data_IF_379801570560
#
_entry.id   IF_379801570560
#
_cell.length_a   1.000
_cell.length_b   1.000
_cell.length_c   1.000
_cell.angle_alpha   90.00
_cell.angle_beta   90.00
_cell.angle_gamma   90.00
#
_symmetry.space_group_name_H-M   'P 1'
#
loop_
_entity.id
_entity.type
_entity.pdbx_description
1 polymer ?
#
# COMPACT_ATOMS: atom_id res chain seq x y z
N UNK A 1 -65.89 2.66 15.54
CA UNK A 1 -66.57 1.70 14.43
C UNK A 1 -65.30 0.99 14.13
N UNK A 2 -65.10 0.10 14.79
CA UNK A 2 -64.65 -1.19 13.79
C UNK A 2 -65.44 -2.25 13.47
N UNK A 3 -65.38 -3.15 13.02
CA UNK A 3 -63.79 -4.01 11.89
C UNK A 3 -63.98 -4.85 11.12
N UNK A 4 -62.97 -5.23 10.33
CA UNK A 4 -62.94 -7.26 10.15
C UNK A 4 -62.36 -7.54 8.97
N UNK A 5 -61.24 -7.76 9.55
CA UNK A 5 -61.28 -9.44 8.87
C UNK A 5 -61.06 -9.41 7.03
N UNK A 6 -59.75 -10.47 7.13
CA UNK A 6 -60.37 -11.43 6.32
C UNK A 6 -58.20 -11.59 5.97
N UNK A 7 -58.21 -12.93 6.43
CA UNK A 7 -57.64 -14.32 6.10
C UNK A 7 -56.00 -14.68 5.30
N UNK A 8 -55.37 -14.61 6.28
CA UNK A 8 -53.95 -15.77 5.49
C UNK A 8 -54.34 -17.03 4.66
N UNK A 9 -53.22 -16.89 3.92
CA UNK A 9 -53.18 -17.90 2.80
C UNK A 9 -51.52 -18.32 2.67
N UNK A 10 -51.26 -19.80 3.38
CA UNK A 10 -49.67 -19.94 3.36
C UNK A 10 -48.62 -20.39 2.41
N UNK A 11 -47.83 -19.97 1.62
CA UNK A 11 -47.02 -20.69 0.54
C UNK A 11 -45.91 -21.85 1.17
N UNK A 12 -46.20 -22.85 0.48
CA UNK A 12 -45.15 -23.65 0.82
C UNK A 12 -44.10 -23.59 0.33
N UNK A 13 -43.88 -24.66 1.46
CA UNK A 13 -42.05 -24.96 1.22
C UNK A 13 -42.03 -25.96 0.41
N UNK A 14 -40.80 -25.97 -0.65
CA UNK A 14 -40.56 -26.90 -1.65
C UNK A 14 -39.19 -27.49 -1.45
N UNK A 15 -39.44 -28.97 -0.48
CA UNK A 15 -37.89 -29.76 0.25
C UNK A 15 -37.54 -30.46 -0.92
N UNK A 16 -36.51 -30.80 -1.61
CA UNK A 16 -35.91 -31.12 -2.50
C UNK A 16 -35.11 -31.80 -1.90
N UNK A 17 -35.31 -33.60 -1.95
CA UNK A 17 -34.70 -34.39 -1.52
C UNK A 17 -32.90 -34.64 -1.71
N UNK A 18 -32.49 -35.36 -1.01
CA UNK A 18 -31.23 -36.24 -0.58
C UNK A 18 -31.69 -37.37 -1.75
N UNK A 19 -30.72 -38.00 -2.54
CA UNK A 19 -30.81 -39.19 -3.08
C UNK A 19 -28.85 -39.68 -2.91
N UNK A 20 -29.17 -40.79 -2.22
CA UNK A 20 -27.76 -41.17 -2.28
C UNK A 20 -28.09 -42.33 -3.07
N UNK A 21 -27.05 -42.68 -3.88
CA UNK A 21 -26.89 -44.17 -4.80
C UNK A 21 -25.85 -44.58 -4.14
N UNK A 22 -26.02 -45.65 -3.87
CA UNK A 22 -24.87 -46.80 -3.29
C UNK A 22 -24.77 -48.05 -4.21
N UNK A 23 -23.87 -48.58 -4.55
CA UNK A 23 -23.27 -49.70 -5.02
C UNK A 23 -23.46 -50.14 -6.16
N UNK A 24 -21.98 -51.06 -6.38
CA UNK A 24 -21.96 -52.20 -7.64
C UNK A 24 -20.35 -52.96 -7.10
N UNK A 25 -20.43 -53.82 -6.81
CA UNK A 25 -19.56 -54.90 -6.25
C UNK A 25 -19.25 -55.73 -7.55
N UNK A 26 -18.28 -56.35 -8.10
CA UNK A 26 -18.30 -57.13 -8.55
C UNK A 26 -16.59 -57.59 -8.69
N UNK A 27 -16.67 -59.03 -8.01
CA UNK A 27 -15.72 -59.85 -7.96
C UNK A 27 -15.10 -60.63 -9.11
N UNK A 28 -13.70 -61.37 -9.17
CA UNK A 28 -13.63 -62.18 -9.48
C UNK A 28 -12.10 -61.87 -10.24
N UNK A 29 -10.95 -62.84 -10.09
CA UNK A 29 -10.86 -64.24 -9.26
C UNK A 29 -9.44 -64.39 -9.15
N UNK A 30 -9.29 -65.28 -8.62
CA UNK A 30 -7.72 -65.94 -8.48
C UNK A 30 -6.85 -66.49 -9.32
N UNK A 31 -5.43 -66.46 -9.51
CA UNK A 31 -4.76 -67.71 -9.73
C UNK A 31 -3.08 -67.77 -9.35
N UNK A 32 -3.26 -68.64 -8.22
CA UNK A 32 -1.89 -69.25 -8.14
C UNK A 32 -0.75 -69.12 -8.99
N UNK A 33 0.31 -68.99 -9.06
CA UNK A 33 1.47 -69.65 -9.36
C UNK A 33 3.05 -69.35 -8.22
N UNK A 34 3.68 -70.11 -8.11
CA UNK A 34 4.42 -70.02 -6.97
C UNK A 34 6.08 -70.15 -8.00
N UNK A 35 6.64 -69.98 -7.56
CA UNK A 35 8.09 -70.37 -8.16
C UNK A 35 9.34 -69.53 -8.76
N UNK A 36 10.27 -69.16 -7.91
CA UNK A 36 12.04 -68.96 -8.45
C UNK A 36 12.55 -68.12 -7.70
N UNK A 37 13.21 -68.27 -6.61
CA UNK A 37 14.54 -67.75 -6.24
C UNK A 37 15.62 -67.73 -7.66
N UNK A 38 16.33 -66.64 -7.66
CA UNK A 38 17.33 -66.81 -8.14
C UNK A 38 18.25 -65.44 -7.49
N UNK A 39 19.42 -65.70 -6.63
CA UNK A 39 19.54 -63.97 -6.28
C UNK A 39 20.95 -63.92 -7.83
N UNK A 40 20.69 -63.03 -7.97
CA UNK A 40 22.21 -61.96 -8.54
C UNK A 40 22.66 -60.95 -8.48
N UNK A 41 23.43 -60.81 -7.71
CA UNK A 41 24.71 -60.12 -7.34
C UNK A 41 25.43 -58.97 -8.51
N UNK A 42 25.07 -57.96 -8.68
CA UNK A 42 25.82 -57.50 -9.74
C UNK A 42 25.90 -56.11 -9.42
N UNK A 43 27.30 -55.49 -9.02
CA UNK A 43 27.80 -54.61 -8.53
C UNK A 43 27.38 -53.23 -10.08
N UNK A 44 26.74 -52.26 -9.18
CA UNK A 44 26.72 -50.70 -10.31
C UNK A 44 25.71 -50.10 -10.15
N UNK A 45 25.48 -49.84 -8.56
CA UNK A 45 24.87 -48.10 -8.31
C UNK A 45 25.64 -46.97 -8.63
N UNK A 46 25.63 -46.36 -10.19
CA UNK A 46 25.71 -44.95 -10.17
C UNK A 46 24.75 -44.21 -9.64
N UNK A 47 25.18 -43.73 -8.04
CA UNK A 47 23.94 -42.67 -7.60
C UNK A 47 23.53 -42.23 -8.38
N UNK A 48 21.95 -41.67 -9.06
CA UNK A 48 21.49 -40.84 -9.53
C UNK A 48 22.01 -39.83 -8.12
N UNK A 49 22.01 -39.25 -8.16
CA UNK A 49 22.12 -37.51 -7.49
C UNK A 49 20.85 -37.55 -7.97
N UNK A 50 20.34 -37.94 -7.17
CA UNK A 50 18.59 -36.82 -6.65
C UNK A 50 18.55 -35.48 -6.43
N UNK A 51 18.61 -34.42 -7.46
CA UNK A 51 19.00 -33.63 -7.21
C UNK A 51 18.07 -32.54 -6.17
N UNK A 52 18.81 -32.23 -5.03
CA UNK A 52 18.14 -32.02 -3.79
C UNK A 52 17.35 -30.59 -4.52
N UNK A 53 15.85 -30.71 -4.18
CA UNK A 53 14.90 -29.88 -4.46
C UNK A 53 16.11 -28.86 -3.79
N UNK A 54 15.67 -27.64 -4.56
CA UNK A 54 16.17 -26.24 -4.00
C UNK A 54 15.29 -25.66 -3.35
N UNK A 55 16.30 -25.84 -1.66
CA UNK A 55 14.74 -25.03 -0.42
C UNK A 55 14.31 -24.04 -1.26
N UNK A 56 13.29 -23.58 -0.38
CA UNK A 56 12.70 -22.26 -1.18
C UNK A 56 12.12 -21.35 -0.27
N UNK A 57 12.28 -19.91 -0.33
CA UNK A 57 11.81 -18.27 0.42
C UNK A 57 10.65 -18.49 -0.35
N UNK A 58 9.60 -18.20 0.36
CA UNK A 58 8.28 -17.73 -0.45
C UNK A 58 7.84 -16.42 -0.12
N UNK A 59 7.67 -15.45 -0.52
CA UNK A 59 6.94 -14.27 -0.33
C UNK A 59 5.90 -13.81 -0.68
N UNK A 60 4.59 -13.44 0.17
CA UNK A 60 3.42 -13.43 -0.38
C UNK A 60 3.48 -11.96 0.06
N UNK A 61 2.85 -11.70 -1.02
CA UNK A 61 2.50 -10.25 -1.41
C UNK A 61 1.27 -9.36 -1.86
N UNK A 62 0.41 -9.06 -0.46
CA UNK A 62 -0.85 -8.58 -0.46
C UNK A 62 -1.01 -7.19 -0.72
N UNK A 63 -2.25 -6.46 -1.92
CA UNK A 63 -2.01 -5.22 -2.70
C UNK A 63 -3.45 -5.23 -3.17
N UNK A 64 -3.84 -4.28 -3.41
CA UNK A 64 -5.42 -3.83 -3.93
C UNK A 64 -5.00 -3.59 -5.67
N UNK A 65 -5.08 -4.37 -6.65
CA UNK A 65 -4.80 -5.07 -7.70
C UNK A 65 -5.75 -4.21 -8.69
N UNK A 66 -7.36 -3.80 -7.92
CA UNK A 66 -8.45 -3.79 -8.17
C UNK A 66 -9.48 -3.40 -7.38
N UNK A 67 -10.10 -2.23 -7.83
CA UNK A 67 -11.16 -1.70 -6.81
C UNK A 67 -10.90 -0.17 -6.84
N UNK A 68 -11.21 0.18 -5.88
CA UNK A 68 -10.81 1.91 -5.72
C UNK A 68 -10.04 2.56 -5.54
N UNK A 69 -9.12 1.70 -4.80
CA UNK A 69 -7.77 1.98 -4.41
C UNK A 69 -6.95 1.44 -5.46
N UNK A 70 -7.09 0.60 -6.31
CA UNK A 70 -5.99 0.22 -6.94
C UNK A 70 -5.07 0.70 -7.62
N UNK A 71 -4.99 2.54 -7.70
CA UNK A 71 -3.97 3.34 -8.51
C UNK A 71 -2.64 2.82 -7.48
N UNK A 72 -2.70 2.83 -6.30
CA UNK A 72 -1.70 2.38 -5.44
C UNK A 72 -0.88 1.27 -6.12
N UNK A 73 -1.44 -0.18 -6.82
CA UNK A 73 -0.70 -0.77 -7.15
C UNK A 73 -0.50 -1.11 -8.39
N UNK A 74 -0.46 0.18 -8.84
CA UNK A 74 -0.66 0.13 -10.52
C UNK A 74 0.20 -0.01 -11.25
N UNK A 75 1.38 -0.15 -10.67
CA UNK A 75 2.85 -0.37 -10.96
C UNK A 75 3.72 -1.78 -10.18
N UNK A 76 2.42 -2.30 -9.74
CA UNK A 76 3.16 -3.15 -8.51
C UNK A 76 3.48 -4.59 -9.97
N UNK A 77 2.84 -4.74 -10.78
CA UNK A 77 3.02 -6.06 -11.77
C UNK A 77 4.18 -5.67 -12.35
N UNK A 78 4.60 -4.44 -12.81
CA UNK A 78 6.09 -4.16 -13.18
C UNK A 78 7.38 -4.32 -12.15
N UNK A 79 7.18 -3.73 -10.75
CA UNK A 79 7.70 -4.09 -10.04
C UNK A 79 8.24 -5.21 -10.05
N UNK A 80 7.20 -6.13 -9.36
CA UNK A 80 7.09 -7.66 -8.96
C UNK A 80 8.11 -8.64 -10.00
N UNK A 81 7.50 -7.98 -11.45
CA UNK A 81 8.63 -8.72 -12.77
C UNK A 81 9.91 -8.23 -12.44
N UNK A 82 10.49 -6.98 -12.69
CA UNK A 82 11.61 -6.28 -12.17
C UNK A 82 11.96 -6.96 -11.24
N UNK A 83 11.83 -7.12 -9.92
CA UNK A 83 12.23 -8.16 -9.02
C UNK A 83 13.24 -9.20 -9.35
N UNK A 84 11.99 -10.29 -9.90
CA UNK A 84 12.02 -11.22 -10.57
C UNK A 84 13.23 -11.80 -11.84
N UNK A 85 13.70 -10.37 -12.15
CA UNK A 85 14.74 -10.27 -13.28
C UNK A 85 16.26 -9.76 -12.45
N UNK A 86 16.08 -9.42 -11.29
CA UNK A 86 17.40 -8.62 -10.73
C UNK A 86 18.67 -9.92 -10.40
N UNK A 87 19.55 -9.78 -10.24
CA UNK A 87 20.85 -11.05 -9.37
C UNK A 87 20.35 -11.32 -8.24
N UNK A 88 19.74 -10.87 -7.57
CA UNK A 88 19.63 -11.45 -6.18
C UNK A 88 18.34 -12.34 -6.20
N UNK A 89 17.71 -12.21 -7.00
CA UNK A 89 15.92 -12.74 -6.91
C UNK A 89 16.86 -14.22 -8.04
N UNK A 90 17.62 -14.16 -9.21
CA UNK A 90 17.10 -15.21 -10.03
C UNK A 90 18.61 -15.68 -9.75
N UNK A 91 19.65 -15.26 -8.56
CA UNK A 91 20.43 -16.17 -8.30
C UNK A 91 19.94 -17.20 -7.05
N UNK A 92 18.92 -16.23 -6.23
CA UNK A 92 18.59 -17.50 -5.02
C UNK A 92 18.72 -15.98 -3.91
N UNK A 93 18.38 -16.39 -2.79
CA UNK A 93 19.23 -15.65 -1.14
C UNK A 93 20.26 -16.82 -0.63
N UNK A 94 21.42 -16.19 0.02
CA UNK A 94 22.31 -16.58 0.30
C UNK A 94 21.85 -16.83 1.98
N UNK A 95 21.39 -17.83 2.44
CA UNK A 95 20.95 -17.55 3.82
C UNK A 95 22.09 -18.66 4.82
N UNK A 96 22.76 -18.33 5.73
CA UNK A 96 22.82 -19.30 6.63
C UNK A 96 23.87 -20.71 5.40
N UNK A 97 25.30 -20.20 4.76
CA UNK A 97 25.71 -20.52 3.97
C UNK A 97 24.88 -21.65 3.02
N UNK A 98 24.17 -21.83 2.91
CA UNK A 98 22.85 -22.47 1.40
C UNK A 98 21.77 -21.19 1.03
N UNK A 99 21.88 -21.53 -0.36
CA UNK A 99 21.62 -20.74 -1.44
C UNK A 99 19.95 -21.16 -1.61
N UNK A 100 18.60 -20.17 -1.56
CA UNK A 100 17.44 -20.31 -1.23
C UNK A 100 16.53 -19.93 -2.73
N UNK A 101 15.62 -20.81 -3.62
CA UNK A 101 14.90 -20.01 -4.25
C UNK A 101 13.72 -18.93 -3.95
N UNK A 102 13.84 -18.52 -4.10
CA UNK A 102 12.24 -17.41 -3.98
C UNK A 102 11.31 -17.15 -5.08
N UNK A 103 10.25 -17.29 -4.06
CA UNK A 103 9.22 -17.71 -4.45
C UNK A 103 8.30 -16.20 -4.60
N UNK A 104 7.31 -15.67 -5.16
CA UNK A 104 6.66 -14.82 -4.82
C UNK A 104 5.27 -14.66 -5.33
N UNK A 105 4.77 -14.88 -4.44
CA UNK A 105 2.99 -15.10 -4.91
C UNK A 105 2.21 -13.27 -4.35
N UNK A 106 1.51 -13.67 -5.73
CA UNK A 106 0.95 -11.88 -5.27
C UNK A 106 -0.68 -12.23 -5.21
N UNK A 107 -1.40 -11.08 -4.38
CA UNK A 107 -2.90 -11.90 -4.28
C UNK A 107 -3.35 -10.44 -4.21
N UNK A 108 -4.44 -10.37 -4.82
CA UNK A 108 -5.41 -8.98 -5.03
C UNK A 108 -6.66 -8.88 -4.03
N UNK A 109 -6.77 -7.76 -2.81
CA UNK A 109 -7.52 -7.83 -2.19
C UNK A 109 -8.72 -7.01 -2.77
N UNK A 110 -8.62 -6.36 -3.67
CA UNK A 110 -9.70 -6.12 -4.45
C UNK A 110 -10.54 -4.48 -3.98
N UNK A 111 -9.25 -3.75 -2.54
CA UNK A 111 -9.63 -2.81 -2.03
C UNK A 111 -10.52 -2.81 -1.08
N UNK A 112 -10.69 -4.71 -0.61
CA UNK A 112 -11.88 -5.22 0.55
C UNK A 112 -10.69 -5.26 1.52
N UNK A 113 -11.18 -5.28 3.11
CA UNK A 113 -10.53 -5.29 4.23
C UNK A 113 -10.69 -6.72 4.63
N UNK A 114 -11.88 -7.69 4.28
CA UNK A 114 -12.03 -8.55 5.29
C UNK A 114 -11.31 -9.51 3.99
N UNK A 115 -11.07 -9.48 2.68
CA UNK A 115 -10.82 -9.97 1.49
C UNK A 115 -8.89 -9.84 1.90
N UNK A 116 -8.47 -8.86 2.27
CA UNK A 116 -6.96 -8.75 2.57
C UNK A 116 -6.67 -9.80 3.52
N UNK A 117 -7.17 -9.75 4.73
CA UNK A 117 -7.30 -10.41 5.51
C UNK A 117 -7.34 -11.91 5.90
N UNK A 118 -8.36 -12.36 4.74
CA UNK A 118 -8.56 -13.88 4.32
C UNK A 118 -7.55 -13.98 3.47
N UNK A 119 -6.89 -13.04 2.40
CA UNK A 119 -5.79 -13.98 1.62
C UNK A 119 -4.39 -13.78 2.50
N UNK A 120 -4.31 -13.04 3.46
CA UNK A 120 -3.02 -13.13 4.50
C UNK A 120 -3.15 -14.49 5.45
N UNK A 121 -4.22 -14.89 5.40
CA UNK A 121 -4.44 -16.04 6.45
C UNK A 121 -4.28 -17.25 5.37
N UNK A 122 -4.71 -17.21 3.41
CA UNK A 122 -4.44 -18.25 2.46
C UNK A 122 -2.62 -18.42 2.56
N UNK A 123 -2.42 -17.26 2.47
CA UNK A 123 -0.85 -17.16 2.06
C UNK A 123 0.02 -18.11 2.97
N UNK A 124 -0.62 -17.77 4.93
CA UNK A 124 0.39 -18.77 5.57
C UNK A 124 0.03 -19.77 5.59
N UNK A 125 -1.28 -20.00 5.50
CA UNK A 125 -1.85 -21.68 6.10
C UNK A 125 -1.82 -22.35 4.96
N UNK A 126 -1.87 -22.18 4.11
CA UNK A 126 -2.50 -22.87 2.34
C UNK A 126 -0.91 -23.28 1.24
N UNK A 127 0.33 -21.66 1.88
CA UNK A 127 0.97 -21.52 0.80
C UNK A 127 2.47 -21.51 1.23
N UNK A 128 2.62 -21.48 2.57
CA UNK A 128 3.11 -21.52 3.89
C UNK A 128 4.92 -20.77 3.58
N UNK A 129 3.86 -19.27 3.47
CA UNK A 129 4.70 -17.63 3.16
C UNK A 129 5.98 -17.93 4.06
N UNK A 130 6.93 -17.41 4.28
CA UNK A 130 7.87 -17.20 4.92
C UNK A 130 7.96 -15.74 5.47
N UNK A 131 6.91 -14.75 4.85
CA UNK A 131 6.92 -13.56 4.66
C UNK A 131 6.32 -12.81 4.40
N UNK A 132 5.20 -11.92 4.62
CA UNK A 132 4.53 -11.36 4.52
C UNK A 132 4.80 -9.47 3.53
N UNK A 133 4.16 -9.49 2.32
CA UNK A 133 4.66 -8.33 2.17
C UNK A 133 3.43 -7.42 2.04
N UNK A 134 3.34 -5.96 1.99
CA UNK A 134 1.83 -5.61 1.96
C UNK A 134 2.49 -3.86 1.36
N UNK A 135 1.24 -3.41 0.79
CA UNK A 135 1.05 -1.91 0.33
C UNK A 135 -0.27 -1.83 0.10
N UNK A 136 -0.74 -0.19 0.44
CA UNK A 136 -1.28 0.48 -0.34
C UNK A 136 -2.44 0.37 0.74
N UNK A 137 -2.80 1.34 1.55
CA UNK A 137 -3.51 1.96 2.49
C UNK A 137 -4.05 1.54 3.84
N UNK A 138 -4.34 1.80 4.68
CA UNK A 138 -4.38 1.55 6.31
C UNK A 138 -5.94 -0.06 5.73
N UNK A 139 -6.51 0.17 4.44
CA UNK A 139 -7.48 -0.62 4.27
C UNK A 139 -7.25 -2.10 3.99
N UNK A 140 -6.16 -2.43 3.22
CA UNK A 140 -5.41 -3.20 2.78
C UNK A 140 -3.73 -3.51 3.98
N UNK A 141 -3.41 -2.31 4.27
CA UNK A 141 -2.27 -2.76 5.02
C UNK A 141 -2.66 -3.48 6.46
N UNK A 142 -3.22 -2.58 7.13
CA UNK A 142 -3.41 -3.47 8.37
C UNK A 142 -4.40 -4.60 8.95
N UNK A 143 -5.00 -5.13 8.13
CA UNK A 143 -6.01 -6.21 7.88
C UNK A 143 -4.22 -7.34 7.87
N UNK A 144 -3.33 -7.18 6.80
CA UNK A 144 -2.53 -8.19 6.08
C UNK A 144 -1.87 -8.23 7.92
N UNK A 145 -1.33 -6.82 8.16
CA UNK A 145 -0.46 -7.17 9.12
C UNK A 145 -0.90 -7.34 11.10
N UNK A 146 -2.13 -7.20 11.16
CA UNK A 146 -2.81 -8.15 12.58
C UNK A 146 -3.03 -9.18 11.93
N UNK A 147 -2.78 -10.08 10.64
CA UNK A 147 -2.97 -11.07 11.00
C UNK A 147 -1.73 -12.47 11.51
N UNK A 148 -0.86 -11.52 9.71
CA UNK A 148 0.71 -11.40 10.41
C UNK A 148 1.08 -11.55 11.73
N UNK A 149 1.05 -10.40 12.51
CA UNK A 149 1.39 -10.58 14.10
C UNK A 149 0.17 -11.14 15.25
N UNK A 150 -0.82 -11.99 14.50
CA UNK A 150 -1.48 -12.73 14.84
C UNK A 150 -0.80 -14.53 15.00
N UNK A 151 -0.77 -14.57 13.41
CA UNK A 151 -0.14 -15.87 13.10
C UNK A 151 1.17 -16.37 13.51
N UNK A 152 2.24 -15.23 13.82
CA UNK A 152 3.85 -15.58 14.18
C UNK A 152 4.35 -15.41 12.80
N UNK A 153 4.08 -14.96 11.57
CA UNK A 153 4.86 -14.65 10.25
C UNK A 153 5.44 -12.82 10.18
N UNK A 154 6.63 -13.11 9.74
CA UNK A 154 7.21 -11.69 9.35
C UNK A 154 6.48 -11.15 8.72
N UNK A 155 6.23 -9.64 8.62
CA UNK A 155 5.57 -8.72 7.82
C UNK A 155 6.11 -7.58 7.63
N UNK A 156 6.56 -6.60 6.12
CA UNK A 156 6.87 -5.76 5.87
C UNK A 156 5.76 -4.64 5.61
N UNK A 157 5.48 -3.50 5.78
CA UNK A 157 4.51 -2.80 5.00
C UNK A 157 5.22 -1.55 4.33
N UNK A 158 4.37 -1.04 3.47
CA UNK A 158 4.34 0.39 3.38
C UNK A 158 3.22 1.08 2.17
N UNK A 159 3.54 2.56 2.57
CA UNK A 159 2.10 3.32 1.68
C UNK A 159 1.11 3.43 2.46
N UNK A 160 1.30 3.38 4.04
CA UNK A 160 0.23 3.70 4.99
C UNK A 160 0.85 4.70 6.02
N UNK A 161 0.17 6.00 6.45
CA UNK A 161 0.59 6.84 7.40
C UNK A 161 0.66 5.75 8.94
N UNK A 162 1.83 5.66 8.78
CA UNK A 162 2.54 5.27 10.24
C UNK A 162 1.70 5.17 11.26
N UNK A 163 1.17 6.26 11.85
CA UNK A 163 -0.06 6.28 12.75
C UNK A 163 -1.16 5.58 12.66
N UNK A 164 -1.30 5.46 11.32
CA UNK A 164 -2.68 4.97 11.29
C UNK A 164 -2.35 3.49 11.02
N UNK A 165 -1.45 2.74 11.09
CA UNK A 165 -1.08 1.30 10.67
C UNK A 165 -0.84 0.76 12.19
N UNK A 166 -0.04 2.21 12.77
CA UNK A 166 0.38 1.58 14.50
C UNK A 166 -1.12 1.68 15.32
N UNK A 167 -2.29 2.02 14.88
CA UNK A 167 -3.23 2.35 15.99
C UNK A 167 -4.14 1.04 15.58
N UNK A 168 -4.17 0.45 14.31
CA UNK A 168 -4.46 -0.47 13.10
C UNK A 168 -4.16 -1.68 13.94
N UNK A 169 -2.74 -2.01 14.72
CA UNK A 169 -2.64 -3.12 15.72
C UNK A 169 -2.43 -3.04 16.54
N UNK A 170 -3.72 -1.96 17.02
CA UNK A 170 -3.76 -1.45 18.62
C UNK A 170 -2.61 -1.00 19.31
N UNK A 171 -1.49 -0.16 18.74
CA UNK A 171 -1.17 1.32 19.75
C UNK A 171 -1.34 2.15 19.83
N UNK A 172 -0.75 2.89 20.55
CA UNK A 172 -0.97 4.18 21.03
C UNK A 172 -0.17 5.03 20.33
N UNK A 173 -0.16 6.13 18.75
CA UNK A 173 0.55 6.53 18.07
C UNK A 173 1.14 8.15 19.03
N UNK A 174 -0.24 8.51 19.93
CA UNK A 174 0.27 9.52 20.81
C UNK A 174 1.65 9.33 21.90
N UNK A 175 1.45 7.82 22.17
CA UNK A 175 2.50 7.21 23.15
C UNK A 175 3.20 5.78 22.53
N UNK A 176 3.83 6.06 21.11
CA UNK A 176 4.50 4.96 20.90
C UNK A 176 5.69 3.76 21.39
N UNK A 177 5.11 3.49 22.13
CA UNK A 177 6.17 2.30 23.00
C UNK A 177 5.81 0.68 22.61
N UNK A 178 4.87 0.56 22.26
CA UNK A 178 4.91 -1.03 21.53
C UNK A 178 5.13 -1.31 20.97
N UNK A 179 6.13 -3.06 20.71
CA UNK A 179 6.75 -3.34 19.52
C UNK A 179 5.70 -4.37 19.38
N UNK A 180 5.26 -4.26 17.71
CA UNK A 180 5.04 -5.56 16.95
C UNK A 180 5.71 -6.53 16.31
N UNK A 181 6.30 -7.88 17.21
CA UNK A 181 7.36 -8.25 17.01
C UNK A 181 7.32 -8.96 15.63
N UNK A 182 6.20 -8.99 15.27
CA UNK A 182 6.27 -9.72 13.21
C UNK A 182 6.40 -8.56 12.67
N UNK A 183 5.58 -7.37 12.99
CA UNK A 183 5.49 -6.16 11.78
C UNK A 183 6.49 -4.87 11.65
N UNK A 184 6.77 -5.00 10.81
CA UNK A 184 7.78 -3.46 11.02
C UNK A 184 6.84 -2.21 9.27
N UNK A 185 6.97 -1.41 9.38
CA UNK A 185 6.40 -0.18 7.93
C UNK A 185 7.75 0.86 7.66
N UNK A 186 7.40 1.01 6.73
CA UNK A 186 8.02 1.92 6.50
C UNK A 186 7.42 3.16 5.51
N UNK A 187 6.47 4.36 5.79
CA UNK A 187 6.46 5.21 5.49
C UNK A 187 6.01 6.50 6.53
N UNK A 188 5.71 7.61 5.88
CA UNK A 188 5.71 8.90 6.25
C UNK A 188 4.25 9.20 7.10
N UNK A 189 4.52 10.03 8.18
CA UNK A 189 3.19 10.09 8.94
C UNK A 189 2.52 11.53 8.98
N UNK A 190 1.45 11.33 9.77
CA UNK A 190 0.44 12.18 9.27
C UNK A 190 0.93 13.86 9.96
N UNK A 191 2.28 14.13 11.05
CA UNK A 191 3.10 14.73 10.97
C UNK A 191 3.87 14.95 9.85
N UNK A 192 4.64 14.79 9.04
CA UNK A 192 5.10 14.71 7.94
C UNK A 192 4.00 15.21 6.39
N UNK A 193 3.35 14.76 6.68
CA UNK A 193 2.34 15.32 5.48
C UNK A 193 1.57 16.89 5.41
N UNK A 194 1.22 16.47 6.76
CA UNK A 194 0.84 18.10 7.50
C UNK A 194 2.17 19.44 7.52
N UNK A 195 3.15 18.97 8.02
CA UNK A 195 4.48 19.75 7.88
C UNK A 195 4.83 20.29 6.56
N UNK A 196 4.53 19.42 5.24
CA UNK A 196 4.89 19.04 4.01
C UNK A 196 3.51 20.01 3.07
N UNK A 197 2.40 19.95 3.59
CA UNK A 197 1.06 20.92 3.20
C UNK A 197 1.54 22.46 4.05
N UNK A 198 1.75 22.05 5.02
CA UNK A 198 2.45 23.74 5.76
C UNK A 198 3.35 24.50 5.31
N UNK A 199 4.16 23.59 4.71
CA UNK A 199 5.76 23.97 3.83
C UNK A 199 5.09 24.65 2.60
N UNK A 200 4.48 24.47 1.88
CA UNK A 200 3.37 24.79 0.55
C UNK A 200 2.86 26.47 0.78
N UNK A 201 2.19 25.96 1.66
CA UNK A 201 0.52 26.69 2.38
C UNK A 201 1.85 28.53 2.51
N UNK A 202 3.18 28.23 3.23
CA UNK A 202 3.83 29.06 3.64
C UNK A 202 4.69 30.31 3.19
N UNK A 203 4.93 29.15 1.73
CA UNK A 203 5.56 29.57 0.42
C UNK A 203 4.64 30.82 -0.57
N UNK A 204 3.31 31.08 -0.61
CA UNK A 204 2.30 31.47 -0.84
C UNK A 204 2.26 32.62 -0.35
N UNK A 205 2.00 34.13 -1.10
CA UNK A 205 1.96 35.40 -0.47
C UNK A 205 0.94 34.96 1.24
N UNK A 206 0.80 35.88 1.99
CA UNK A 206 0.27 35.81 2.83
C UNK A 206 -1.08 36.09 2.57
N UNK A 207 -2.16 35.37 2.80
CA UNK A 207 -3.87 35.47 2.31
C UNK A 207 -4.38 35.92 3.33
N UNK A 208 -5.79 36.23 3.18
CA UNK A 208 -6.68 36.94 4.41
C UNK A 208 -7.12 35.93 5.51
N UNK A 209 -7.06 35.14 5.70
CA UNK A 209 -6.87 34.25 6.99
C UNK A 209 -5.87 32.72 6.79
N UNK A 210 -5.86 31.74 7.69
CA UNK A 210 -5.23 30.61 7.43
C UNK A 210 -6.07 28.97 7.86
N UNK A 211 -7.47 29.72 7.28
CA UNK A 211 -8.54 28.29 7.08
C UNK A 211 -8.45 27.39 6.26
N UNK A 212 -8.38 26.22 6.92
CA UNK A 212 -7.96 25.08 6.11
C UNK A 212 -9.53 24.15 6.50
N UNK A 213 -9.71 24.08 5.03
CA UNK A 213 -10.91 23.09 4.65
C UNK A 213 -10.80 21.61 4.94
N UNK A 214 -11.12 20.82 5.81
CA UNK A 214 -11.10 19.88 5.98
C UNK A 214 -12.34 18.85 5.13
N UNK A 215 -11.46 18.22 4.19
CA UNK A 215 -12.54 17.02 3.79
C UNK A 215 -12.24 15.46 4.55
N UNK A 216 -12.35 15.18 5.12
CA UNK A 216 -11.98 13.54 5.78
C UNK A 216 -13.52 12.92 5.77
N UNK A 217 -13.01 11.39 5.36
CA UNK A 217 -14.35 9.92 5.14
C UNK A 217 -14.36 9.96 6.45
N UNK A 218 -15.38 8.98 6.79
CA UNK A 218 -15.57 7.73 8.07
C UNK A 218 -14.99 6.70 7.32
N UNK A 219 -13.72 6.78 7.68
CA UNK A 219 -12.57 5.48 6.89
C UNK A 219 -11.76 5.42 8.00
N UNK A 220 -10.65 4.58 7.86
CA UNK A 220 -9.90 4.73 8.82
C UNK A 220 -8.97 5.58 8.65
N UNK A 221 -8.49 6.07 7.73
CA UNK A 221 -7.50 6.88 6.95
C UNK A 221 -7.93 8.55 7.45
N UNK A 222 -9.61 8.78 7.06
CA UNK A 222 -10.30 10.09 7.69
C UNK A 222 -10.43 10.06 8.97
N UNK A 223 -10.84 9.29 9.82
CA UNK A 223 -10.91 9.18 11.55
C UNK A 223 -9.35 9.51 11.69
N UNK A 224 -7.79 8.58 11.17
CA UNK A 224 -6.83 9.28 11.70
C UNK A 224 -6.45 10.71 11.47
N UNK A 225 -6.88 11.12 10.02
CA UNK A 225 -6.76 12.53 9.95
C UNK A 225 -7.66 13.54 10.41
N UNK A 226 -8.76 13.48 11.09
CA UNK A 226 -9.52 14.12 12.12
C UNK A 226 -9.15 14.32 12.95
N UNK A 227 -8.28 13.50 13.90
CA UNK A 227 -8.17 12.89 15.16
C UNK A 227 -6.80 13.61 15.40
N UNK A 228 -5.80 13.64 14.08
CA UNK A 228 -4.06 14.33 14.59
C UNK A 228 -4.58 15.81 14.02
N UNK A 229 -4.62 15.65 12.63
CA UNK A 229 -4.24 16.63 11.75
C UNK A 229 -5.02 18.58 12.49
N UNK A 230 -6.32 18.70 13.14
CA UNK A 230 -6.49 19.98 13.87
C UNK A 230 -5.54 20.60 14.53
N UNK A 231 -4.61 19.74 15.63
CA UNK A 231 -4.04 19.75 16.19
C UNK A 231 -2.39 20.45 16.15
N UNK A 232 -2.05 19.49 14.50
CA UNK A 232 -1.16 19.78 14.28
C UNK A 232 -0.93 20.89 13.50
N UNK A 233 -2.09 21.64 12.64
CA UNK A 233 -2.53 22.17 11.89
C UNK A 233 -2.36 23.62 12.51
N UNK A 234 -2.92 23.50 14.02
CA UNK A 234 -2.78 24.48 14.63
C UNK A 234 -1.71 25.08 15.02
N UNK A 235 -0.86 23.95 15.93
CA UNK A 235 0.43 24.64 15.85
C UNK A 235 1.55 25.06 14.99
N UNK A 236 1.00 24.64 13.95
CA UNK A 236 1.32 25.52 12.84
C UNK A 236 0.84 26.78 12.13
N UNK A 237 -0.17 27.18 12.88
CA UNK A 237 -0.59 28.45 13.34
C UNK A 237 -1.89 28.48 11.98
N UNK A 238 -2.40 27.58 11.45
CA UNK A 238 -3.35 27.51 10.50
C UNK A 238 -4.85 26.71 11.86
N UNK A 239 -5.99 27.13 11.33
CA UNK A 239 -7.13 27.14 12.18
C UNK A 239 -7.99 25.47 11.06
N UNK A 240 -8.12 24.44 11.39
CA UNK A 240 -9.03 23.36 10.74
C UNK A 240 -10.67 23.91 10.52
N UNK A 241 -11.22 23.51 9.65
CA UNK A 241 -12.57 23.89 9.63
C UNK A 241 -12.93 22.00 9.31
N UNK A 242 -13.26 21.36 10.05
CA UNK A 242 -14.12 19.70 9.40
C UNK A 242 -15.63 20.01 9.01
N UNK A 243 -15.40 19.98 7.41
CA UNK A 243 -16.48 19.55 6.59
C UNK A 243 -17.89 18.58 7.06
N UNK A 244 -17.51 17.75 8.13
CA UNK A 244 -17.95 17.00 9.05
C UNK A 244 -17.68 15.56 8.11
N UNK A 245 -18.15 14.45 8.73
CA UNK A 245 -17.78 12.62 8.48
C UNK A 245 -18.31 12.71 7.63
N UNK A 246 -18.10 11.90 6.42
CA UNK A 246 -19.68 11.41 5.43
C UNK A 246 -19.11 9.71 4.67
N UNK A 247 -19.99 9.33 4.62
CA UNK A 247 -19.18 7.50 4.41
C UNK A 247 -18.93 7.81 2.39
N UNK A 248 -17.75 6.66 2.52
CA UNK A 248 -17.36 6.85 0.86
C UNK A 248 -18.62 6.15 0.07
N UNK A 249 -18.22 6.72 -0.95
CA UNK A 249 -20.00 6.65 -1.91
C UNK A 249 -20.76 7.99 -2.15
N UNK A 250 -20.10 9.06 -1.13
CA UNK A 250 -21.51 10.40 -1.22
C UNK A 250 -21.59 11.13 -2.29
N UNK A 251 -22.31 11.31 -2.83
CA UNK A 251 -22.41 12.14 -4.06
C UNK A 251 -22.87 13.50 -4.41
N UNK A 252 -23.31 14.31 -2.77
CA UNK A 252 -23.38 15.06 -2.40
C UNK A 252 -22.63 16.10 -1.55
N UNK A 253 -21.77 16.84 -2.10
CA UNK A 253 -21.01 17.55 -1.20
C UNK A 253 -21.73 19.51 -0.51
N UNK A 254 -22.61 19.08 -1.14
CA UNK A 254 -23.37 20.95 -0.71
C UNK A 254 -23.39 21.46 0.61
N UNK A 255 -23.98 20.53 1.29
CA UNK A 255 -23.59 21.04 2.87
C UNK A 255 -21.98 21.60 3.21
N UNK A 256 -21.34 20.24 2.83
CA UNK A 256 -19.88 20.69 3.16
C UNK A 256 -19.12 21.76 2.22
N UNK A 257 -19.17 22.08 0.92
CA UNK A 257 -18.59 23.12 0.43
C UNK A 257 -19.30 24.40 1.16
N UNK A 258 -20.31 24.58 1.40
CA UNK A 258 -21.13 25.63 1.95
C UNK A 258 -20.34 26.19 3.65
N UNK A 259 -19.82 25.06 3.89
CA UNK A 259 -19.03 25.43 5.62
C UNK A 259 -17.81 26.00 5.39
N UNK A 260 -17.17 25.98 3.90
CA UNK A 260 -15.94 25.83 3.59
C UNK A 260 -16.43 27.44 3.24
N UNK A 261 -17.16 27.65 2.34
CA UNK A 261 -17.07 28.91 2.07
C UNK A 261 -17.72 29.97 2.90
N UNK A 262 -18.44 29.88 3.86
CA UNK A 262 -18.74 30.55 5.10
C UNK A 262 -17.66 30.68 6.07
N UNK A 263 -16.93 29.70 6.53
CA UNK A 263 -15.73 30.17 6.86
C UNK A 263 -14.76 31.09 5.97
N UNK A 264 -14.75 30.63 4.69
CA UNK A 264 -13.63 31.48 3.91
C UNK A 264 -12.31 30.51 3.92
N UNK A 265 -12.35 29.66 3.93
CA UNK A 265 -11.49 28.55 4.00
C UNK A 265 -10.61 28.64 2.83
N UNK A 266 -9.16 29.70 3.09
CA UNK A 266 -8.39 29.47 2.08
C UNK A 266 -7.69 28.04 1.24
N UNK A 267 -7.03 27.41 2.24
CA UNK A 267 -6.61 26.45 1.98
C UNK A 267 -7.48 25.09 2.07
N UNK A 268 -6.73 23.83 1.60
CA UNK A 268 -7.56 22.57 1.55
C UNK A 268 -6.19 21.46 2.02
N UNK A 269 -7.42 20.66 2.88
CA UNK A 269 -6.48 19.01 3.31
C UNK A 269 -7.53 17.94 3.23
N UNK A 270 -7.15 16.85 2.61
CA UNK A 270 -8.20 15.79 2.35
C UNK A 270 -7.49 14.60 2.68
N UNK A 271 -8.15 13.49 2.80
CA UNK A 271 -8.25 11.98 2.00
C UNK A 271 -9.26 11.18 1.56
N UNK A 272 -9.91 11.75 0.67
CA UNK A 272 -10.76 11.28 0.23
C UNK A 272 -10.73 9.81 -0.78
N UNK A 273 -11.48 9.22 -1.28
CA UNK A 273 -11.88 7.97 -1.90
C UNK A 273 -11.43 9.11 -3.54
N UNK A 274 -10.48 8.29 -4.81
CA UNK A 274 -10.45 9.26 -6.00
C UNK A 274 -11.91 9.52 -6.57
N UNK A 275 -12.88 8.29 -6.33
CA UNK A 275 -14.39 9.11 -6.72
C UNK A 275 -14.94 10.09 -5.94
N UNK A 276 -15.13 10.20 -5.29
CA UNK A 276 -14.95 11.10 -3.87
C UNK A 276 -14.81 12.50 -4.42
N UNK A 277 -13.64 12.41 -4.32
CA UNK A 277 -12.96 13.79 -4.37
C UNK A 277 -13.20 14.28 -5.99
N UNK A 278 -13.49 12.92 -6.98
CA UNK A 278 -13.62 13.73 -8.54
C UNK A 278 -15.41 14.73 -8.27
N UNK A 279 -15.81 13.75 -7.52
CA UNK A 279 -17.28 14.64 -7.31
C UNK A 279 -17.14 15.68 -6.61
N UNK A 280 -16.57 16.22 -5.62
CA UNK A 280 -16.64 16.95 -4.95
C UNK A 280 -16.49 17.84 -5.34
N UNK A 281 -14.60 17.76 -6.02
CA UNK A 281 -14.15 19.34 -6.87
C UNK A 281 -14.38 19.67 -7.87
N UNK A 282 -15.25 18.49 -8.74
CA UNK A 282 -16.32 19.43 -9.37
C UNK A 282 -17.41 20.08 -8.92
N UNK A 283 -18.35 19.72 -8.04
CA UNK A 283 -19.10 20.71 -7.09
C UNK A 283 -18.65 21.80 -6.60
N UNK A 284 -17.51 21.45 -5.70
CA UNK A 284 -16.58 23.15 -5.52
C UNK A 284 -16.20 24.11 -6.26
N UNK A 285 -16.02 24.05 -7.59
CA UNK A 285 -15.66 24.46 -8.79
C UNK A 285 -16.84 25.15 -9.26
N UNK A 286 -18.18 24.14 -9.66
CA UNK A 286 -19.52 24.44 -9.81
C UNK A 286 -20.30 25.61 -8.97
N UNK A 287 -19.85 25.54 -7.53
CA UNK A 287 -20.28 26.12 -6.75
C UNK A 287 -19.50 27.40 -6.27
N UNK A 288 -18.58 27.65 -6.82
CA UNK A 288 -17.44 28.85 -6.65
C UNK A 288 -16.83 29.10 -5.49
N UNK A 289 -16.62 27.63 -4.71
CA UNK A 289 -15.62 27.55 -3.54
C UNK A 289 -14.20 27.27 -4.51
N UNK A 290 -13.30 28.63 -4.51
CA UNK A 290 -12.06 28.57 -4.18
C UNK A 290 -10.87 29.08 -3.73
N UNK A 291 -10.15 27.72 -3.09
CA UNK A 291 -9.31 27.36 -2.17
C UNK A 291 -8.02 28.25 -3.07
N UNK A 292 -7.23 28.66 -1.91
CA UNK A 292 -6.15 29.43 -2.58
C UNK A 292 -4.75 28.37 -3.19
N UNK A 293 -4.67 27.43 -2.46
CA UNK A 293 -4.13 25.84 -2.59
C UNK A 293 -4.82 24.85 -1.79
N UNK A 294 -5.13 23.89 -3.22
CA UNK A 294 -5.43 22.90 -2.81
C UNK A 294 -4.70 21.64 -2.57
N UNK A 295 -4.37 21.43 -1.51
CA UNK A 295 -3.66 20.38 -1.05
C UNK A 295 -3.97 19.06 -0.92
N UNK A 296 -3.96 18.02 -1.94
CA UNK A 296 -4.95 16.54 -1.91
C UNK A 296 -4.00 15.25 -1.78
N UNK A 297 -4.45 14.71 -0.18
CA UNK A 297 -3.53 13.50 -0.04
C UNK A 297 -4.52 12.35 -1.04
N UNK A 298 -3.73 11.38 -0.75
CA UNK A 298 -4.90 9.53 -1.06
C UNK A 298 -5.01 9.45 -2.19
N UNK A 299 -5.37 10.99 -3.11
CA UNK A 299 -5.84 10.96 -4.15
C UNK A 299 -4.42 12.08 -4.84
N UNK A 300 -4.63 12.29 -6.23
CA UNK A 300 -3.70 12.84 -7.23
C UNK A 300 -2.35 12.57 -6.66
N UNK A 301 -2.41 11.10 -6.22
CA UNK A 301 -0.57 10.69 -6.05
C UNK A 301 -0.60 10.05 -7.57
N UNK A 302 -1.25 9.61 -8.16
CA UNK A 302 -1.40 9.19 -9.52
C UNK A 302 -2.21 9.72 -10.76
N UNK A 303 -1.69 9.43 -12.03
CA UNK A 303 -1.74 10.09 -13.21
C UNK A 303 -3.57 9.94 -13.61
N UNK A 304 -3.69 8.26 -13.21
CA UNK A 304 -4.77 8.11 -13.00
C UNK A 304 -6.46 8.71 -12.82
N UNK A 305 -5.60 9.49 -11.67
CA UNK A 305 -7.09 10.60 -10.87
C UNK A 305 -6.80 11.85 -11.52
N UNK A 306 -6.30 12.08 -12.68
CA UNK A 306 -6.06 13.15 -12.81
C UNK A 306 -6.94 13.31 -14.10
N UNK A 307 -7.33 12.42 -15.05
CA UNK A 307 -8.22 12.37 -16.07
C UNK A 307 -9.81 12.60 -15.68
N UNK A 308 -10.00 12.47 -14.83
CA UNK A 308 -11.64 12.35 -14.41
C UNK A 308 -11.45 13.75 -14.46
N UNK A 309 -10.83 14.45 -14.05
CA UNK A 309 -10.59 15.86 -13.53
C UNK A 309 -10.05 17.05 -14.98
N UNK A 310 -9.56 16.55 -16.20
CA UNK A 310 -9.14 17.31 -16.99
C UNK A 310 -8.47 18.77 -16.74
N UNK A 311 -8.69 19.93 -16.93
CA UNK A 311 -7.93 20.72 -16.54
C UNK A 311 -8.50 21.55 -15.22
N UNK A 312 -9.46 21.20 -14.97
CA UNK A 312 -9.23 21.15 -12.88
C UNK A 312 -8.33 20.72 -12.14
N UNK A 313 -6.97 19.60 -12.88
CA UNK A 313 -5.89 19.06 -12.19
C UNK A 313 -4.89 20.51 -12.17
N UNK A 314 -4.91 21.27 -13.06
CA UNK A 314 -4.07 22.53 -13.19
C UNK A 314 -3.89 23.57 -11.37
N UNK A 315 -2.43 23.17 -11.14
CA UNK A 315 -1.67 23.67 -9.79
C UNK A 315 -2.68 22.70 -8.97
N UNK A 316 -3.17 21.20 -8.73
CA UNK A 316 -3.45 21.04 -7.56
C UNK A 316 -2.27 20.37 -6.79
N UNK A 317 -2.02 20.57 -5.80
CA UNK A 317 -0.74 20.17 -5.28
C UNK A 317 -1.27 19.02 -4.18
N UNK A 318 -0.16 17.83 -4.23
CA UNK A 318 -0.09 16.95 -3.11
C UNK A 318 1.22 16.78 -2.44
N UNK A 319 1.68 15.51 -1.97
CA UNK A 319 2.58 15.10 -1.27
C UNK A 319 3.66 13.73 -2.52
N UNK A 320 4.59 13.89 -1.83
CA UNK A 320 5.54 12.79 -2.91
C UNK A 320 6.52 12.27 -2.06
N UNK A 321 6.58 11.48 -1.56
CA UNK A 321 7.58 10.02 -0.83
C UNK A 321 8.49 9.67 -2.33
N UNK A 322 7.94 9.50 -2.94
CA UNK A 322 9.19 8.88 -4.25
C UNK A 322 8.94 9.51 -5.54
N UNK A 323 10.13 9.31 -7.05
CA UNK A 323 9.85 9.77 -7.99
C UNK A 323 11.47 10.02 -8.42
N UNK A 324 11.32 10.21 -9.72
CA UNK A 324 12.19 10.30 -10.35
C UNK A 324 13.36 11.92 -9.81
N UNK A 325 12.95 12.56 -9.43
CA UNK A 325 14.08 13.80 -8.78
C UNK A 325 14.08 13.23 -7.27
N UNK A 326 14.26 12.25 -6.73
CA UNK A 326 14.48 11.59 -5.79
C UNK A 326 16.11 10.85 -5.91
N UNK A 327 17.15 11.38 -5.16
CA UNK A 327 18.44 10.67 -5.97
C UNK A 327 19.04 9.14 -5.13
N UNK A 328 17.84 8.46 -5.25
CA UNK A 328 18.43 7.09 -4.50
C UNK A 328 18.59 5.98 -5.26
N UNK A 329 18.90 4.99 -5.30
CA UNK A 329 19.63 3.74 -5.74
C UNK A 329 19.34 2.85 -5.55
N UNK A 330 18.74 1.34 -6.09
CA UNK A 330 18.53 0.46 -5.17
C UNK A 330 19.93 -0.84 -5.33
N UNK A 331 19.51 -0.96 -3.93
CA UNK A 331 20.52 -1.94 -3.18
C UNK A 331 20.40 -3.37 -3.48
N UNK A 332 19.90 -3.76 -4.51
CA UNK A 332 19.76 -5.20 -5.29
C UNK A 332 20.34 -4.26 -6.58
N UNK A 333 20.31 -3.41 -7.33
CA UNK A 333 21.62 -2.86 -8.10
C UNK A 333 21.70 -1.63 -7.95
N UNK A 334 22.76 -1.29 -7.44
CA UNK A 334 23.59 0.00 -6.94
C UNK A 334 23.03 0.88 -8.34
N UNK A 335 23.25 0.31 -9.64
CA UNK A 335 23.10 1.27 -10.71
C UNK A 335 22.12 1.48 -10.97
N UNK A 336 20.98 1.09 -10.17
CA UNK A 336 19.22 1.37 -10.99
C UNK A 336 19.04 2.61 -10.19
N UNK A 337 18.66 3.35 -10.73
CA UNK A 337 18.47 4.96 -9.91
C UNK A 337 16.98 5.00 -9.97
N UNK A 338 16.34 5.71 -9.03
CA UNK A 338 14.76 6.18 -8.82
C UNK A 338 14.43 6.70 -10.37
N UNK A 339 15.02 7.40 -10.81
CA UNK A 339 14.69 7.89 -11.80
C UNK A 339 14.73 6.71 -13.56
N UNK A 340 15.56 5.70 -13.61
CA UNK A 340 15.65 4.89 -14.02
C UNK A 340 14.80 3.36 -14.20
N UNK A 341 14.30 3.67 -13.03
CA UNK A 341 13.44 2.69 -12.76
C UNK A 341 11.77 3.02 -13.47
N UNK A 342 11.54 4.37 -13.65
CA UNK A 342 10.59 5.15 -13.59
C UNK A 342 10.58 5.47 -14.90
N UNK A 343 11.80 5.43 -15.69
CA UNK A 343 12.15 5.36 -17.65
C UNK A 343 11.93 3.74 -17.64
N UNK A 344 12.22 3.03 -17.28
CA UNK A 344 11.68 1.40 -17.13
C UNK A 344 10.20 1.21 -17.30
N UNK A 345 9.38 1.99 -16.40
CA UNK A 345 7.98 1.64 -16.26
C UNK A 345 7.55 2.44 -17.31
N UNK A 346 7.97 3.26 -17.76
CA UNK A 346 7.58 4.25 -19.24
C UNK A 346 7.50 3.61 -20.01
N UNK A 347 8.38 3.22 -20.71
CA UNK A 347 9.37 2.14 -21.95
C UNK A 347 8.32 1.29 -21.58
N UNK A 348 8.15 0.53 -21.17
CA UNK A 348 7.68 -0.98 -21.23
C UNK A 348 6.06 -1.19 -20.97
N UNK A 349 5.27 0.03 -20.26
CA UNK A 349 3.90 -0.16 -20.36
C UNK A 349 3.07 1.45 -21.40
N UNK A 350 4.35 1.98 -21.58
CA UNK A 350 3.20 3.50 -21.87
C UNK A 350 2.68 4.09 -21.19
N UNK A 351 2.64 4.33 -19.79
CA UNK A 351 2.14 4.72 -18.90
C UNK A 351 2.39 6.05 -18.16
N UNK A 352 2.61 6.81 -17.99
CA UNK A 352 3.45 7.63 -16.94
C UNK A 352 3.21 6.75 -15.66
N UNK A 353 4.74 7.09 -14.92
CA UNK A 353 5.26 6.79 -13.17
C UNK A 353 4.09 7.40 -12.57
N UNK A 354 4.34 5.63 -11.48
CA UNK A 354 3.42 6.32 -9.96
C UNK A 354 4.18 5.88 -9.12
N UNK A 355 4.17 7.07 -7.84
CA UNK A 355 5.02 7.23 -6.67
C UNK A 355 4.76 5.49 -6.06
N UNK A 356 4.04 4.93 -5.83
CA UNK A 356 4.25 3.41 -4.94
C UNK A 356 5.14 2.35 -6.13
N UNK A 357 5.46 2.72 -6.85
CA UNK A 357 6.68 2.02 -7.61
C UNK A 357 7.66 1.96 -6.72
N UNK A 358 8.24 2.78 -6.67
CA UNK A 358 9.78 2.78 -4.90
C UNK A 358 9.42 1.91 -3.57
N UNK A 359 8.09 2.50 -3.13
CA UNK A 359 7.32 1.56 -1.97
C UNK A 359 7.30 0.07 -2.13
N UNK A 360 6.79 -0.25 -3.26
CA UNK A 360 6.58 -1.78 -3.83
C UNK A 360 8.17 -2.28 -4.14
N UNK A 361 8.70 -1.88 -4.23
CA UNK A 361 10.38 -2.04 -5.11
C UNK A 361 10.78 -2.40 -3.62
N UNK A 362 11.05 -1.22 -2.88
CA UNK A 362 11.79 -1.56 -1.44
C UNK A 362 11.05 -2.58 -0.30
N UNK A 363 9.66 -2.71 -0.50
CA UNK A 363 9.48 -3.72 0.02
C UNK A 363 10.56 -5.62 0.08
N UNK A 364 10.55 -5.67 -1.57
CA UNK A 364 11.49 -6.46 -1.73
C UNK A 364 12.87 -6.58 -1.54
N UNK A 365 13.43 -5.33 -1.29
CA UNK A 365 15.17 -5.20 -0.82
C UNK A 365 14.61 -4.94 0.85
N UNK A 366 13.34 -4.95 1.23
CA UNK A 366 13.82 -5.10 2.89
C UNK A 366 13.81 -6.61 3.45
N UNK A 367 12.77 -7.31 2.38
CA UNK A 367 12.79 -9.12 2.40
C UNK A 367 14.20 -9.72 2.42
N UNK A 368 14.94 -9.01 0.92
CA UNK A 368 16.23 -9.07 0.98
C UNK A 368 17.16 -9.16 1.97
N UNK A 369 17.33 -8.31 2.65
CA UNK A 369 18.00 -7.52 3.61
C UNK A 369 18.21 -8.35 5.12
N UNK A 370 16.50 -8.33 5.48
CA UNK A 370 16.30 -10.03 6.63
C UNK A 370 16.64 -10.95 6.35
N UNK A 371 16.67 -11.53 5.40
CA UNK A 371 16.94 -13.03 5.05
C UNK A 371 17.84 -12.97 5.13
N UNK A 372 18.51 -12.29 4.60
CA UNK A 372 20.38 -12.86 4.34
C UNK A 372 21.15 -12.31 5.23
N UNK A 373 20.54 -12.19 6.41
CA UNK A 373 20.91 -11.91 7.78
C UNK A 373 20.86 -13.06 8.80
N UNK A 374 20.24 -13.95 8.50
CA UNK A 374 19.57 -15.02 9.24
C UNK A 374 20.34 -16.51 9.00
N UNK A 375 20.02 -17.09 10.28
CA UNK A 375 20.61 -18.14 9.57
C UNK A 375 19.43 -19.33 9.37
N UNK A 376 18.43 -19.07 9.68
CA UNK A 376 17.38 -20.15 9.03
C UNK A 376 16.20 -18.97 8.45
N UNK A 377 15.87 -19.58 7.45
CA UNK A 377 14.98 -18.40 6.48
C UNK A 377 13.55 -18.82 7.10
N UNK A 378 13.22 -20.12 7.37
CA UNK A 378 12.17 -20.47 8.02
C UNK A 378 11.98 -20.37 9.14
N UNK A 379 12.72 -20.05 10.56
CA UNK A 379 12.60 -19.48 11.87
C UNK A 379 11.94 -18.21 11.39
N UNK A 380 10.95 -17.77 11.64
CA UNK A 380 9.80 -16.81 11.44
C UNK A 380 10.52 -15.81 13.19
N UNK A 381 10.65 -16.44 14.13
CA UNK A 381 11.20 -15.15 15.29
C UNK A 381 12.54 -14.42 14.93
N UNK A 382 13.17 -15.35 14.51
CA UNK A 382 14.65 -15.17 14.05
C UNK A 382 14.58 -14.21 12.46
N UNK A 383 13.93 -14.12 11.34
CA UNK A 383 13.31 -12.97 10.63
C UNK A 383 12.74 -12.40 11.20
N UNK A 384 11.90 -12.31 11.48
CA UNK A 384 11.20 -10.68 12.49
C UNK A 384 11.99 -10.14 13.25
N UNK A 385 13.02 -10.37 14.06
CA UNK A 385 13.95 -9.92 14.63
C UNK A 385 15.15 -9.51 13.87
N UNK A 386 15.83 -10.21 12.57
CA UNK A 386 16.38 -9.68 11.41
C UNK A 386 15.35 -8.55 11.18
N UNK A 387 13.99 -8.27 10.65
CA UNK A 387 13.32 -7.26 10.23
C UNK A 387 13.82 -6.15 10.95
N UNK A 388 13.21 -6.02 12.23
CA UNK A 388 13.53 -5.23 13.01
C UNK A 388 15.33 -4.40 13.33
N UNK A 389 15.90 -5.31 12.65
CA UNK A 389 17.28 -4.54 12.44
C UNK A 389 17.59 -4.10 11.28
N UNK A 390 16.76 -4.23 9.89
CA UNK A 390 16.78 -4.05 9.05
C UNK A 390 17.69 -2.34 9.23
N UNK A 391 18.85 -2.14 8.18
CA UNK A 391 19.44 -0.82 8.24
C UNK A 391 19.95 -0.37 6.86
N UNK A 392 19.71 0.07 5.59
CA UNK A 392 20.24 -0.03 4.75
C UNK A 392 19.68 1.59 3.51
N UNK A 393 20.77 1.90 2.79
CA UNK A 393 19.99 2.46 1.85
C UNK A 393 19.64 1.95 0.38
N UNK A 394 18.02 2.37 -0.27
CA UNK A 394 17.63 1.80 -0.93
C UNK A 394 17.12 2.38 -2.29
N UNK A 395 16.17 2.36 -2.96
CA UNK A 395 15.45 2.49 -4.23
C UNK A 395 14.51 4.43 -3.30
N UNK A 396 14.42 3.81 -2.36
CA UNK A 396 13.31 4.94 -1.05
C UNK A 396 14.10 5.70 -0.59
N UNK A 397 15.23 5.68 -0.47
CA UNK A 397 16.53 5.97 0.57
C UNK A 397 16.87 5.35 1.71
N UNK A 398 17.43 5.84 2.56
CA UNK A 398 17.77 4.87 3.84
C UNK A 398 16.13 4.23 4.75
N UNK A 399 16.80 3.43 4.90
CA UNK A 399 15.40 2.66 5.68
C UNK A 399 16.38 2.02 6.78
N UNK A 400 16.08 2.39 8.40
CA UNK A 400 16.24 2.23 9.52
C UNK A 400 15.22 1.93 10.55
N UNK A 401 14.91 0.94 10.26
CA UNK A 401 14.04 0.46 11.48
C UNK A 401 14.65 0.40 13.01
N UNK A 402 15.91 0.49 13.26
CA UNK A 402 16.32 0.62 14.70
C UNK A 402 16.27 1.99 15.22
N UNK A 403 16.32 2.99 14.03
CA UNK A 403 15.86 4.57 14.53
C UNK A 403 14.42 5.20 14.03
N UNK A 404 13.50 4.81 14.31
CA UNK A 404 11.99 5.82 13.87
C UNK A 404 11.07 6.21 14.68
N UNK A 405 10.05 6.89 14.61
CA UNK A 405 9.09 7.67 15.10
C UNK A 405 8.26 6.37 16.19
N UNK A 406 8.22 5.16 15.65
CA UNK A 406 7.99 4.19 16.32
C UNK A 406 8.76 2.84 16.64
N UNK A 407 8.44 1.60 17.40
CA UNK A 407 9.16 0.50 17.19
C UNK A 407 9.13 -0.32 16.10
N UNK A 408 10.03 -0.52 15.22
CA UNK A 408 9.85 -1.16 13.78
C UNK A 408 8.94 0.28 12.77
N UNK A 409 8.76 1.25 13.13
CA UNK A 409 8.67 2.02 12.05
C UNK A 409 9.97 2.65 10.89
N UNK A 410 9.84 3.26 10.33
CA UNK A 410 10.94 4.19 9.51
C UNK A 410 9.58 5.21 8.59
N UNK A 411 9.94 6.23 9.20
CA UNK A 411 9.23 7.38 8.52
C UNK A 411 10.09 7.73 7.29
N UNK A 412 9.34 7.36 5.49
CA UNK A 412 10.26 8.13 4.79
C UNK A 412 9.83 9.68 4.76
N UNK A 413 10.85 10.20 3.55
CA UNK A 413 11.04 11.89 3.65
C UNK A 413 9.61 12.07 2.32
N UNK A 414 9.37 13.16 2.42
CA UNK A 414 8.05 13.70 1.58
C UNK A 414 8.67 15.04 1.13
N UNK A 415 8.08 15.06 0.18
CA UNK A 415 8.24 16.48 -0.46
C UNK A 415 6.76 17.01 -1.44
N UNK A 416 6.74 18.50 -1.68
CA UNK A 416 5.73 18.97 -1.73
C UNK A 416 5.81 19.12 -3.71
N UNK A 417 4.62 18.54 -4.34
CA UNK A 417 4.54 18.41 -5.65
C UNK A 417 2.90 19.41 -5.76
N UNK A 418 3.39 19.41 -7.54
CA UNK A 418 2.09 19.79 -8.52
C UNK A 418 1.52 19.56 -9.10
N UNK A 419 0.60 19.13 -9.50
CA UNK A 419 0.49 18.78 -11.08
C UNK A 419 0.59 20.19 -12.10
N UNK A 420 1.32 20.07 -13.15
CA UNK A 420 1.77 21.13 -14.00
C UNK A 420 1.44 20.40 -15.47
N UNK A 421 0.88 22.16 -16.15
CA UNK A 421 0.55 21.33 -17.77
C UNK A 421 1.81 20.94 -17.93
N UNK A 422 1.98 20.05 -18.96
CA UNK A 422 2.96 19.65 -19.65
C UNK A 422 2.88 19.77 -21.19
N UNK A 423 4.30 20.01 -21.91
CA UNK A 423 3.70 19.55 -23.80
C UNK A 423 4.36 18.02 -24.15
N UNK A 424 4.49 17.54 -23.04
CA UNK A 424 5.30 16.28 -23.00
C UNK A 424 4.32 15.32 -23.98
N UNK A 425 4.45 14.09 -23.17
CA UNK A 425 3.54 12.82 -23.59
C UNK A 425 2.30 12.28 -22.90
N UNK A 426 2.42 13.24 -21.56
CA UNK A 426 1.03 13.41 -20.97
C UNK A 426 1.15 14.91 -20.40
N UNK A 427 -0.40 14.87 -20.53
CA UNK A 427 -0.91 16.46 -20.40
C UNK A 427 -0.91 17.11 -19.30
N UNK A 428 -0.38 16.27 -17.69
CA UNK A 428 0.01 16.77 -16.69
C UNK A 428 1.12 16.40 -16.05
N UNK A 429 1.88 16.75 -15.49
CA UNK A 429 3.25 15.88 -15.01
C UNK A 429 3.37 16.75 -13.61
N UNK A 430 3.42 15.59 -12.46
CA UNK A 430 4.44 16.05 -10.99
C UNK A 430 5.43 16.75 -10.64
N UNK A 431 5.66 17.77 -10.44
CA UNK A 431 6.73 18.72 -10.24
C UNK A 431 7.08 19.13 -8.88
N UNK A 432 8.07 18.67 -8.41
CA UNK A 432 8.34 19.10 -6.80
C UNK A 432 8.55 20.48 -6.76
N UNK A 433 7.45 21.34 -6.09
CA UNK A 433 7.51 22.83 -6.04
C UNK A 433 7.79 23.15 -4.35
N UNK A 434 8.00 22.12 -3.52
CA UNK A 434 8.67 22.25 -1.99
C UNK A 434 9.57 21.42 -1.77
N UNK A 435 10.71 21.06 -1.50
CA UNK A 435 11.68 19.98 -0.87
C UNK A 435 12.29 20.44 0.45
N UNK A 436 11.49 21.43 1.08
CA UNK A 436 11.78 22.24 2.78
C UNK A 436 12.07 20.22 3.45
N UNK A 437 11.35 19.40 3.45
CA UNK A 437 11.37 18.40 4.08
C UNK A 437 12.53 17.15 3.51
N UNK A 438 12.72 17.18 2.44
CA UNK A 438 13.52 16.44 1.44
C UNK A 438 14.97 17.41 1.24
N UNK A 439 15.77 18.40 1.02
CA UNK A 439 16.26 19.38 0.37
C UNK A 439 17.44 18.06 -0.97
N UNK A 440 17.32 17.04 -0.46
CA UNK A 440 18.36 16.08 -1.77
C UNK A 440 17.31 15.73 -2.98
N UNK A 441 15.45 16.26 -2.84
CA UNK A 441 15.23 16.14 -4.04
C UNK A 441 15.22 17.53 -4.71
N UNK A 442 15.21 17.39 -6.09
CA UNK A 442 15.35 18.23 -7.26
C UNK A 442 13.94 18.98 -7.26
N UNK A 443 14.21 20.47 -7.20
CA UNK A 443 12.98 20.86 -7.69
C UNK A 443 12.76 20.64 -8.79
N UNK A 444 11.08 21.19 -9.31
CA UNK A 444 10.94 20.67 -10.55
C UNK A 444 10.24 21.93 -11.10
N UNK A 445 9.70 22.40 -10.46
CA UNK A 445 8.86 24.11 -10.50
C UNK A 445 8.62 24.86 -9.78
N UNK A 446 7.98 26.34 -9.97
CA UNK A 446 7.70 27.21 -8.94
C UNK A 446 6.27 26.35 -8.41
N UNK A 447 6.40 26.89 -6.94
CA UNK A 447 4.86 26.66 -6.40
C UNK A 447 3.96 27.89 -6.63
N UNK A 448 2.92 27.47 -7.50
CA UNK A 448 1.67 28.72 -8.06
C UNK A 448 0.35 28.30 -7.49
N UNK A 449 -0.88 29.30 -6.90
CA UNK A 449 -1.89 29.19 -6.45
C UNK A 449 -3.01 27.93 -7.39
N UNK A 450 -3.64 27.29 -6.83
CA UNK A 450 -4.09 26.09 -7.56
C UNK A 450 -5.53 27.61 -8.32
N UNK A 451 -5.97 28.34 -7.72
CA UNK A 451 -6.88 29.70 -7.94
C UNK A 451 -5.64 31.01 -7.91
N UNK A 452 -5.65 31.69 -8.72
CA UNK A 452 -4.96 32.97 -9.13
C UNK A 452 -6.12 34.01 -8.27
#
# INVERSE_FOLDING_TARGET
MSPDEAAARPSQERSIARRSVLRGLGAGAVATGAGGILAACSSGNKGSSAASAQATITLGYVAPFTGPISGFASGDNFVISTIRGTSAYTKGFKVGGKTYKVNIIAADSQSDPNRASQLARNLILNNNVDMLLTSSTPETVNPVAVVAQTEGVPCAATNDPWESWYAGLGGNPANPTTTFQYCTLFFFGLKDLNDCFVAMWNRLPVGNNKNVAGMWPNDADGNAFRAVLPTLMKQSGYDAVDGGAYPDGTTDYTAMINTFKQANCEYFSNCPLPPDFNIFWKQANQQGWKPRLATVAKVLLFPADTVPLGPLVKNLATDSWWGPYMPYSSSLDPKLRAKDLVKMFQDQTGREWVQSIGGTYSLFEVAHQAFTSVSDPHDHPEVAAALHKVNYHGISGPLDFTNGPAPGVVATPVVGVQWKESSGKFPFEMKVVDNTLNPKAKMGADLEPTNP
#
